data_IF_105905590614
#
_entry.id   IF_105905590614
#
_cell.length_a   1.000
_cell.length_b   1.000
_cell.length_c   1.000
_cell.angle_alpha   90.00
_cell.angle_beta   90.00
_cell.angle_gamma   90.00
#
_symmetry.space_group_name_H-M   'P 1'
#
loop_
_entity.id
_entity.type
_entity.pdbx_description
1 polymer ?
#
# COMPACT_ATOMS: atom_id res chain seq x y z
N UNK A 1 -18.73 -15.28 16.97
CA UNK A 1 -18.06 -14.63 15.86
C UNK A 1 -16.88 -13.91 16.03
N UNK A 2 -15.90 -14.10 15.03
CA UNK A 2 -14.42 -13.64 15.08
C UNK A 2 -14.68 -12.45 13.47
N UNK A 3 -13.90 -11.02 13.51
CA UNK A 3 -13.45 -10.97 12.24
C UNK A 3 -12.61 -10.53 11.80
N UNK A 4 -12.76 -11.05 10.06
CA UNK A 4 -11.77 -10.82 9.70
C UNK A 4 -11.34 -9.79 8.26
N UNK A 5 -10.19 -9.31 8.30
CA UNK A 5 -9.79 -8.00 7.08
C UNK A 5 -9.24 -8.83 6.27
N UNK A 6 -9.40 -8.08 4.84
CA UNK A 6 -8.59 -8.77 3.55
C UNK A 6 -6.94 -8.58 4.03
N UNK A 7 -6.08 -9.75 3.08
CA UNK A 7 -4.58 -9.63 3.74
C UNK A 7 -4.60 -10.81 5.30
N UNK A 8 -5.64 -10.99 5.88
CA UNK A 8 -5.31 -11.95 7.29
C UNK A 8 -5.06 -13.29 6.57
N UNK A 9 -3.56 -13.64 7.37
CA UNK A 9 -3.04 -15.06 6.92
C UNK A 9 -3.72 -15.90 8.30
N UNK A 10 -4.34 -17.16 8.22
CA UNK A 10 -4.80 -18.22 9.29
C UNK A 10 -4.25 -19.44 8.69
N UNK A 11 -3.70 -20.09 10.01
CA UNK A 11 -3.52 -21.57 9.52
C UNK A 11 -4.57 -22.45 8.90
N UNK A 12 -4.16 -23.23 7.95
CA UNK A 12 -5.28 -24.16 7.29
C UNK A 12 -5.27 -25.48 7.73
N UNK A 13 -6.37 -26.08 8.25
CA UNK A 13 -6.98 -26.90 8.73
C UNK A 13 -7.26 -28.27 8.18
N UNK A 14 -8.25 -27.67 7.13
CA UNK A 14 -8.89 -28.50 6.05
C UNK A 14 -9.94 -28.03 5.46
N UNK A 15 -10.28 -28.89 4.61
CA UNK A 15 -11.91 -28.17 4.20
C UNK A 15 -13.14 -29.10 4.90
N UNK A 16 -14.08 -28.55 5.01
CA UNK A 16 -15.43 -28.63 5.64
C UNK A 16 -16.85 -28.17 4.19
N UNK A 17 -17.73 -28.48 3.62
CA UNK A 17 -18.31 -28.12 2.86
C UNK A 17 -17.94 -27.16 1.95
N UNK A 18 -18.59 -26.14 2.07
CA UNK A 18 -18.18 -24.80 1.06
C UNK A 18 -16.88 -23.69 2.20
N UNK A 19 -16.67 -24.29 3.27
CA UNK A 19 -15.30 -23.65 4.27
C UNK A 19 -14.24 -24.41 3.88
N UNK A 20 -13.38 -23.48 4.42
CA UNK A 20 -12.00 -23.84 5.35
C UNK A 20 -12.16 -23.80 6.84
N UNK A 21 -11.76 -24.62 7.31
CA UNK A 21 -11.54 -25.04 8.84
C UNK A 21 -9.80 -24.42 9.12
N UNK A 22 -9.86 -23.39 9.42
CA UNK A 22 -8.56 -22.29 10.34
C UNK A 22 -8.27 -22.65 11.85
N UNK A 23 -6.85 -22.34 12.24
CA UNK A 23 -6.51 -22.41 13.38
C UNK A 23 -6.08 -20.85 13.87
N UNK A 24 -6.59 -19.96 14.87
CA UNK A 24 -5.98 -18.88 15.14
C UNK A 24 -4.47 -19.16 16.15
N UNK A 25 -3.89 -18.13 16.03
CA UNK A 25 -2.26 -17.92 16.90
C UNK A 25 -2.23 -18.75 18.39
N UNK A 26 -3.88 -18.46 18.69
CA UNK A 26 -4.39 -18.60 20.28
C UNK A 26 -4.42 -20.49 20.42
N UNK A 27 -4.86 -20.64 19.54
CA UNK A 27 -5.01 -22.13 19.07
C UNK A 27 -6.43 -22.48 18.92
N UNK A 28 -7.43 -21.44 18.76
CA UNK A 28 -8.97 -21.50 18.63
C UNK A 28 -8.92 -22.18 17.39
N UNK A 29 -10.15 -22.80 16.82
CA UNK A 29 -10.85 -23.10 15.66
C UNK A 29 -12.05 -22.32 15.16
N UNK A 30 -11.36 -22.15 13.93
CA UNK A 30 -12.94 -21.18 13.48
C UNK A 30 -13.24 -22.37 11.42
N UNK A 31 -14.53 -21.40 11.09
CA UNK A 31 -14.95 -21.63 9.74
C UNK A 31 -14.78 -20.20 9.30
N UNK A 32 -14.19 -20.25 7.58
CA UNK A 32 -14.01 -19.29 7.00
C UNK A 32 -14.80 -19.91 5.85
N UNK A 33 -15.56 -18.97 5.07
CA UNK A 33 -16.23 -19.24 3.72
C UNK A 33 -14.81 -18.86 2.37
N UNK A 34 -14.87 -19.98 1.47
CA UNK A 34 -14.24 -20.35 0.48
C UNK A 34 -14.94 -19.12 -0.56
N UNK A 35 -15.40 -18.57 -0.45
CA UNK A 35 -16.13 -17.19 -1.60
C UNK A 35 -15.17 -16.09 -0.72
N UNK A 36 -14.46 -15.87 0.34
CA UNK A 36 -13.77 -14.49 0.70
C UNK A 36 -12.60 -15.22 1.39
N UNK A 37 -11.98 -16.39 0.74
CA UNK A 37 -10.57 -16.94 1.75
C UNK A 37 -10.00 -18.03 0.17
N UNK A 38 -8.57 -17.86 -0.16
CA UNK A 38 -8.22 -18.91 -0.70
C UNK A 38 -7.17 -19.28 -0.05
N UNK A 39 -6.60 -20.72 -0.30
CA UNK A 39 -4.77 -21.41 -0.15
C UNK A 39 -3.81 -19.89 -0.49
N UNK A 40 -3.02 -19.78 0.27
CA UNK A 40 -1.76 -18.85 0.09
C UNK A 40 -1.53 -18.47 -1.17
N UNK A 41 -1.29 -20.56 -1.51
CA UNK A 41 -0.53 -20.77 -2.94
C UNK A 41 -1.15 -20.37 -4.17
N UNK A 42 -2.58 -20.76 -3.88
CA UNK A 42 -3.43 -19.96 -4.81
C UNK A 42 -3.58 -18.76 -4.82
N UNK A 43 -3.55 -18.02 -3.96
CA UNK A 43 -3.39 -16.68 -4.28
C UNK A 43 -2.49 -15.47 -4.49
N UNK A 44 -0.97 -16.21 -4.13
CA UNK A 44 0.01 -15.45 -5.01
C UNK A 44 0.30 -16.30 -6.13
N UNK A 45 -0.40 -17.27 -7.12
CA UNK A 45 -0.17 -17.66 -8.31
C UNK A 45 -1.46 -16.93 -9.05
N UNK A 46 -2.50 -16.31 -8.30
CA UNK A 46 -3.33 -15.14 -9.28
C UNK A 46 -3.04 -14.39 -9.03
N UNK A 47 -2.01 -13.61 -8.33
CA UNK A 47 -1.41 -12.03 -7.82
C UNK A 47 -0.74 -11.51 -9.63
N UNK A 48 -1.14 -10.24 -10.22
CA UNK A 48 -0.06 -9.61 -10.74
C UNK A 48 0.49 -8.28 -10.08
N UNK A 49 1.84 -8.16 -9.83
CA UNK A 49 2.71 -7.20 -9.43
C UNK A 49 3.00 -6.23 -10.67
N UNK A 50 2.27 -5.92 -11.07
CA UNK A 50 1.65 -4.76 -12.04
C UNK A 50 0.99 -3.23 -11.26
N UNK A 51 1.44 -2.12 -12.37
CA UNK A 51 0.53 -0.50 -11.39
C UNK A 51 -0.67 -0.87 -11.73
N UNK A 52 -1.26 -1.30 -13.25
CA UNK A 52 -2.81 -1.24 -13.56
C UNK A 52 -3.43 -1.70 -11.99
N UNK A 53 -2.73 -3.25 -11.77
CA UNK A 53 -3.33 -4.16 -10.67
C UNK A 53 -3.32 -3.33 -9.24
N UNK A 54 -2.40 -2.51 -8.75
CA UNK A 54 -1.92 -2.20 -8.09
C UNK A 54 -3.03 -0.91 -7.71
N UNK A 55 -3.22 -0.28 -8.57
CA UNK A 55 -4.09 1.12 -8.75
C UNK A 55 -5.56 0.77 -8.73
N UNK A 56 -6.12 -0.44 -9.20
CA UNK A 56 -7.49 -1.34 -9.29
C UNK A 56 -7.14 -1.92 -7.71
N UNK A 57 -6.89 -2.12 -7.42
CA UNK A 57 -6.72 -2.27 -5.69
C UNK A 57 -7.11 -1.06 -4.55
N UNK A 58 -6.18 -0.14 -5.09
CA UNK A 58 -6.31 0.99 -4.09
C UNK A 58 -7.36 1.55 -4.25
N UNK A 59 -7.98 1.64 -5.64
CA UNK A 59 -9.43 2.22 -6.00
C UNK A 59 -10.39 1.32 -4.99
N UNK A 60 -10.28 -0.06 -4.96
CA UNK A 60 -11.19 -0.39 -4.15
C UNK A 60 -11.05 0.16 -2.50
N UNK A 61 -10.23 0.66 -1.96
CA UNK A 61 -10.20 1.06 -0.86
C UNK A 61 -10.90 2.40 -0.55
N UNK A 62 -11.51 3.19 -1.49
CA UNK A 62 -12.02 4.45 -1.46
C UNK A 62 -13.30 4.56 -0.20
N UNK A 63 -12.86 6.20 -0.04
CA UNK A 63 -13.99 6.19 1.10
C UNK A 63 -13.59 5.41 2.49
N UNK A 64 -12.59 4.76 2.84
CA UNK A 64 -12.65 3.99 4.06
C UNK A 64 -11.77 5.09 4.60
N UNK A 65 -11.95 5.57 6.08
CA UNK A 65 -11.23 6.70 6.87
C UNK A 65 -10.22 6.67 7.79
N UNK A 66 -9.80 7.44 7.46
CA UNK A 66 -8.54 7.71 7.86
C UNK A 66 -8.30 6.91 9.72
N UNK A 67 -7.46 6.36 9.74
CA UNK A 67 -7.02 6.03 11.32
C UNK A 67 -5.56 6.16 11.33
N UNK A 68 -4.98 6.85 12.33
CA UNK A 68 -3.51 7.07 12.90
C UNK A 68 -3.43 5.74 13.06
N UNK A 69 -1.77 5.02 12.52
CA UNK A 69 -1.23 3.81 12.51
C UNK A 69 -2.42 2.57 12.09
N UNK A 70 -3.63 2.80 11.50
CA UNK A 70 -4.55 1.74 10.43
C UNK A 70 -3.78 1.04 9.75
N UNK A 71 -3.76 0.05 9.63
CA UNK A 71 -3.38 -1.07 8.04
C UNK A 71 -3.96 -2.29 7.75
N UNK A 72 -5.64 -1.65 7.82
CA UNK A 72 -6.61 -2.45 7.28
C UNK A 72 -8.03 -1.73 6.70
N UNK A 73 -8.48 -2.59 6.02
CA UNK A 73 -10.12 -2.28 5.32
C UNK A 73 -10.92 -1.52 6.61
N UNK A 74 -10.67 -1.28 7.25
CA UNK A 74 -11.34 -0.65 8.86
C UNK A 74 -11.08 0.47 8.68
N UNK A 75 -9.59 0.90 8.25
CA UNK A 75 -8.81 2.09 8.62
C UNK A 75 -7.67 2.72 8.41
N UNK A 76 -7.40 2.90 7.64
CA UNK A 76 -5.46 2.90 7.35
C UNK A 76 -5.00 4.13 7.62
N UNK A 77 -4.00 4.83 7.76
CA UNK A 77 -3.50 5.96 8.00
C UNK A 77 -2.15 6.32 5.98
N UNK A 78 -1.93 7.49 6.01
CA UNK A 78 -1.24 7.80 4.57
C UNK A 78 -0.43 6.13 4.12
N UNK A 79 0.74 6.11 5.14
CA UNK A 79 1.50 4.77 4.87
C UNK A 79 0.75 3.28 4.95
N UNK A 80 0.10 3.39 5.68
CA UNK A 80 -0.99 2.33 6.18
C UNK A 80 -1.69 1.58 4.59
N UNK A 81 -2.28 2.69 3.98
CA UNK A 81 -3.05 2.47 2.65
C UNK A 81 -1.70 2.02 1.61
N UNK A 82 -0.96 2.37 1.41
CA UNK A 82 0.24 2.02 0.69
C UNK A 82 0.37 0.59 1.34
N UNK A 83 0.78 0.31 2.21
CA UNK A 83 1.44 -0.92 2.69
C UNK A 83 0.34 -2.09 2.41
N UNK A 84 -0.56 -1.47 2.99
CA UNK A 84 -2.00 -2.44 2.43
C UNK A 84 -2.53 -2.85 1.10
N UNK A 85 -2.33 -1.78 0.09
CA UNK A 85 -2.96 -2.31 -1.39
C UNK A 85 -1.63 -3.13 -1.42
N UNK A 86 -0.24 -2.64 -1.58
CA UNK A 86 1.00 -3.19 -1.47
C UNK A 86 1.31 -4.52 -1.63
N UNK A 87 0.86 -4.82 0.25
CA UNK A 87 0.56 -6.96 0.20
C UNK A 87 -0.74 -6.98 -0.14
N UNK A 88 -1.59 -7.06 -0.63
CA UNK A 88 -3.02 -7.62 -1.32
C UNK A 88 -2.26 -8.12 -2.75
N UNK A 89 -0.65 -7.31 -3.11
CA UNK A 89 0.02 -7.82 -4.46
C UNK A 89 0.76 -8.57 -4.05
N UNK A 90 0.90 -9.27 -2.94
CA UNK A 90 2.28 -9.93 -2.12
C UNK A 90 3.46 -9.37 -2.05
N UNK A 91 3.54 -7.70 -2.16
CA UNK A 91 4.55 -6.75 -2.11
C UNK A 91 4.55 -6.06 -0.01
N UNK A 92 5.50 -6.55 -0.03
CA UNK A 92 6.22 -5.90 1.60
C UNK A 92 7.09 -4.90 1.54
N UNK A 93 6.28 -3.63 2.27
CA UNK A 93 7.29 -2.76 2.57
C UNK A 93 7.11 -2.50 4.16
N UNK A 94 8.29 -0.88 4.23
CA UNK A 94 8.17 -0.61 5.51
C UNK A 94 7.00 -0.22 6.69
N UNK A 95 6.56 0.20 7.50
CA UNK A 95 5.39 0.49 8.16
C UNK A 95 5.33 1.70 7.66
N UNK A 96 6.11 2.88 7.99
CA UNK A 96 5.87 4.51 8.16
C UNK A 96 6.69 5.28 6.81
N UNK A 97 5.67 5.94 6.85
CA UNK A 97 6.47 6.64 5.16
C UNK A 97 7.84 7.32 5.10
N UNK A 98 8.34 7.57 5.86
CA UNK A 98 9.83 7.79 6.16
C UNK A 98 10.52 6.96 6.21
N UNK A 99 9.99 5.59 6.11
CA UNK A 99 10.58 4.04 5.96
C UNK A 99 10.63 3.62 4.56
N UNK A 100 9.42 3.85 4.10
CA UNK A 100 8.89 3.64 2.58
C UNK A 100 10.11 4.49 1.45
N UNK A 101 10.01 5.89 2.02
CA UNK A 101 10.89 6.54 1.43
C UNK A 101 11.95 6.36 0.91
N UNK A 102 13.05 5.03 1.82
CA UNK A 102 14.22 4.65 0.91
C UNK A 102 13.89 3.10 0.33
N UNK A 103 13.17 2.65 -0.25
CA UNK A 103 13.15 1.60 -0.79
C UNK A 103 13.16 1.74 -2.03
N UNK A 104 13.22 1.47 -3.16
CA UNK A 104 13.40 1.28 -4.31
C UNK A 104 13.82 2.30 -5.13
N UNK A 105 13.44 2.60 -6.30
CA UNK A 105 14.23 3.52 -6.83
C UNK A 105 13.69 5.03 -6.82
N UNK A 106 14.37 6.00 -6.35
CA UNK A 106 14.56 7.51 -6.13
C UNK A 106 14.20 8.46 -7.66
N UNK A 107 13.70 8.98 -7.78
CA UNK A 107 12.99 9.45 -8.59
C UNK A 107 12.59 11.17 -8.23
N UNK A 108 13.77 12.26 -8.73
CA UNK A 108 13.72 13.80 -9.07
C UNK A 108 12.14 14.01 -10.06
N UNK A 109 10.97 14.39 -9.06
CA UNK A 109 9.84 14.66 -9.96
C UNK A 109 10.16 15.47 -11.23
N UNK A 110 10.21 15.54 -12.08
CA UNK A 110 10.01 16.49 -13.27
C UNK A 110 8.98 17.35 -12.88
N UNK A 111 9.20 19.16 -13.78
CA UNK A 111 7.77 19.88 -13.07
C UNK A 111 6.59 19.29 -14.19
N UNK A 112 6.71 18.63 -14.92
CA UNK A 112 5.70 18.18 -16.02
C UNK A 112 5.31 17.02 -15.59
N UNK A 113 6.05 16.42 -14.52
CA UNK A 113 5.29 14.57 -13.88
C UNK A 113 5.98 13.86 -15.08
N UNK A 114 6.68 14.40 -16.32
CA UNK A 114 6.36 13.25 -17.30
C UNK A 114 7.84 12.16 -17.04
N UNK A 115 8.35 12.33 -15.76
CA UNK A 115 9.27 10.78 -15.49
C UNK A 115 8.48 9.82 -14.20
N UNK A 116 7.74 10.50 -13.71
CA UNK A 116 6.74 9.36 -13.00
C UNK A 116 5.93 8.50 -13.39
N UNK A 117 5.75 7.55 -13.38
CA UNK A 117 4.41 6.17 -13.79
C UNK A 117 3.91 6.15 -12.90
N UNK A 118 2.65 5.81 -13.27
CA UNK A 118 1.30 5.00 -12.73
C UNK A 118 2.16 3.99 -11.62
N UNK A 119 1.59 4.19 -10.40
CA UNK A 119 2.01 2.85 -9.32
C UNK A 119 3.37 3.09 -8.73
N UNK A 120 4.02 4.48 -8.86
CA UNK A 120 5.02 4.95 -8.24
C UNK A 120 4.47 5.66 -6.99
N UNK A 121 5.13 5.23 -5.82
CA UNK A 121 4.95 6.11 -4.73
C UNK A 121 5.63 7.86 -4.46
N UNK A 122 4.33 8.62 -4.48
CA UNK A 122 5.10 10.10 -4.07
C UNK A 122 5.21 10.09 -2.98
N UNK A 123 6.05 11.08 -2.45
CA UNK A 123 6.61 11.54 -0.64
C UNK A 123 6.06 12.79 -0.96
N UNK A 124 5.84 13.14 0.74
CA UNK A 124 5.36 14.64 1.17
C UNK A 124 5.97 15.32 2.35
N UNK A 125 6.23 16.51 2.68
CA UNK A 125 7.30 16.72 3.57
C UNK A 125 7.88 18.20 3.54
N UNK A 126 8.64 18.24 4.02
CA UNK A 126 9.47 19.48 4.65
C UNK A 126 11.07 18.69 4.02
N UNK A 127 11.11 19.90 2.93
CA UNK A 127 12.60 20.03 2.32
C UNK A 127 13.66 20.47 3.45
N UNK A 128 14.89 19.89 3.09
CA UNK A 128 16.33 20.23 3.94
C UNK A 128 16.52 21.72 3.71
N UNK A 129 16.50 22.42 4.78
CA UNK A 129 17.48 23.49 4.71
C UNK A 129 18.67 23.32 5.48
N UNK A 130 19.39 24.75 5.82
CA UNK A 130 20.42 24.81 6.24
C UNK A 130 20.11 24.40 7.65
N UNK A 131 19.26 24.75 8.23
CA UNK A 131 18.91 24.02 9.75
C UNK A 131 18.27 23.14 9.83
N UNK A 132 17.77 22.31 9.29
CA UNK A 132 16.93 21.09 9.40
C UNK A 132 16.40 20.47 8.43
N UNK A 133 17.08 18.85 8.23
CA UNK A 133 17.27 17.98 7.44
C UNK A 133 16.31 17.68 7.10
N UNK A 134 15.71 16.79 6.19
CA UNK A 134 14.45 16.53 5.22
C UNK A 134 13.68 15.77 6.21
N UNK A 135 12.23 15.91 5.89
CA UNK A 135 11.58 15.14 6.87
C UNK A 135 10.13 14.97 5.96
N UNK A 136 10.19 13.56 5.56
CA UNK A 136 8.83 12.93 5.15
C UNK A 136 7.94 12.67 6.18
N UNK A 137 6.51 13.16 6.00
CA UNK A 137 5.32 13.21 6.72
C UNK A 137 4.08 12.39 6.07
N UNK A 138 3.95 12.40 4.77
CA UNK A 138 2.42 11.71 4.05
C UNK A 138 3.28 10.72 2.67
N UNK A 139 2.42 9.53 2.32
CA UNK A 139 2.57 9.26 0.72
C UNK A 139 1.13 8.75 -0.01
N UNK A 140 1.49 8.71 -1.31
CA UNK A 140 0.27 8.46 -1.98
C UNK A 140 1.10 7.33 -3.04
N UNK A 141 0.06 7.18 -3.78
CA UNK A 141 0.20 6.35 -4.54
C UNK A 141 -0.20 7.04 -6.06
N UNK A 142 1.04 7.17 -6.86
CA UNK A 142 0.97 7.95 -8.45
C UNK A 142 -0.03 7.47 -9.33
N UNK A 143 -1.37 8.12 -10.13
CA UNK A 143 -2.08 7.37 -11.03
C UNK A 143 -1.80 7.19 -12.21
N UNK A 144 -0.85 8.51 -12.56
CA UNK A 144 -0.85 9.33 -14.17
C UNK A 144 -1.23 10.39 -13.86
N UNK A 145 -1.41 11.30 -14.93
CA UNK A 145 -1.81 12.71 -15.27
C UNK A 145 -1.98 13.38 -14.27
N UNK A 146 -0.86 13.92 -13.51
CA UNK A 146 -1.25 14.64 -12.51
C UNK A 146 -1.91 13.92 -11.35
N UNK A 147 -2.38 12.88 -10.79
CA UNK A 147 -3.22 12.25 -10.29
C UNK A 147 -2.50 11.32 -9.30
N UNK A 148 -3.16 11.06 -7.99
CA UNK A 148 -2.27 10.27 -6.82
C UNK A 148 -3.84 9.76 -5.97
N UNK A 149 -3.72 8.53 -5.73
CA UNK A 149 -5.05 8.57 -4.54
C UNK A 149 -4.59 8.01 -3.04
N UNK A 150 -4.43 8.82 -2.08
CA UNK A 150 -3.85 8.80 -0.98
C UNK A 150 -5.11 8.44 0.76
N UNK A 151 -4.65 8.34 2.04
CA UNK A 151 -5.43 8.38 2.79
C UNK A 151 -5.15 9.47 3.73
N UNK A 152 -6.22 10.43 3.92
CA UNK A 152 -6.14 12.17 4.23
C UNK A 152 -7.45 12.47 4.78
N UNK A 153 -7.98 12.00 5.70
CA UNK A 153 -9.30 12.13 6.69
C UNK A 153 -9.71 10.95 5.84
N UNK A 154 -10.06 10.20 4.66
CA UNK A 154 -10.13 9.17 4.01
C UNK A 154 -9.14 8.82 2.96
N UNK A 155 -9.84 7.69 2.08
CA UNK A 155 -8.66 7.46 0.66
C UNK A 155 -9.89 7.93 -0.17
N UNK A 156 -8.98 8.93 -1.00
CA UNK A 156 -9.58 9.75 -2.06
C UNK A 156 -8.60 9.91 -3.23
N UNK A 157 -8.69 10.73 -4.31
CA UNK A 157 -7.92 10.87 -5.25
C UNK A 157 -8.10 12.51 -5.40
N UNK A 158 -6.60 12.86 -5.27
CA UNK A 158 -6.38 14.24 -5.33
C UNK A 158 -5.46 14.79 -6.82
N UNK A 159 -5.12 15.99 -7.08
CA UNK A 159 -4.86 16.54 -8.22
C UNK A 159 -3.66 16.85 -7.79
N UNK A 160 -2.36 16.90 -8.78
CA UNK A 160 -1.67 18.58 -8.68
C UNK A 160 -1.76 19.40 -9.86
N UNK A 161 -2.75 19.36 -10.38
CA UNK A 161 -3.00 19.91 -12.16
C UNK A 161 -4.09 21.10 -11.19
N UNK A 162 -3.83 22.43 -11.09
CA UNK A 162 -4.99 23.56 -10.65
C UNK A 162 -6.12 23.60 -11.26
N UNK A 163 -6.02 23.01 -13.07
CA UNK A 163 -7.96 22.96 -13.67
C UNK A 163 -8.48 22.00 -12.86
N UNK A 164 -7.79 20.91 -12.13
CA UNK A 164 -8.88 19.75 -11.91
C UNK A 164 -9.29 20.47 -10.58
N UNK A 165 -11.20 20.05 -10.36
CA UNK A 165 -11.58 20.39 -9.00
C UNK A 165 -10.99 19.23 -8.02
N UNK A 166 -10.45 18.50 -8.07
CA UNK A 166 -9.76 17.67 -7.09
C UNK A 166 -8.17 18.32 -6.60
N UNK A 167 -7.85 19.61 -7.09
CA UNK A 167 -6.98 20.18 -7.41
C UNK A 167 -5.94 20.18 -5.72
N UNK A 168 -5.11 19.58 -4.90
CA UNK A 168 -4.45 19.77 -3.86
C UNK A 168 -3.17 20.68 -3.83
N UNK A 169 -3.79 21.54 -3.55
CA UNK A 169 -2.27 22.80 -3.55
C UNK A 169 -1.62 22.70 -1.89
N UNK A 170 -2.05 22.05 -1.12
CA UNK A 170 -1.37 22.03 0.28
C UNK A 170 -0.31 20.53 0.11
N UNK A 171 -0.77 19.58 -0.53
CA UNK A 171 0.15 18.86 -1.05
C UNK A 171 1.18 18.94 -2.01
N UNK A 172 0.82 19.65 -2.98
CA UNK A 172 1.55 20.15 -3.79
C UNK A 172 2.91 21.15 -3.91
N UNK A 173 2.55 21.72 -2.57
CA UNK A 173 3.25 22.90 -1.76
C UNK A 173 4.47 22.28 -0.84
N UNK A 174 4.14 20.85 -0.66
CA UNK A 174 5.17 19.96 0.52
C UNK A 174 5.48 18.49 -0.44
N UNK A 175 5.51 18.65 -1.75
CA UNK A 175 6.12 17.58 -2.88
C UNK A 175 7.45 17.40 -2.60
N UNK A 176 8.16 15.81 -2.38
CA UNK A 176 9.43 15.85 -2.42
C UNK A 176 10.07 15.36 -3.41
N UNK A 177 9.49 13.88 -3.70
CA UNK A 177 10.19 13.09 -4.48
C UNK A 177 9.32 11.90 -4.86
N UNK A 178 9.42 10.82 -5.98
CA UNK A 178 8.54 10.04 -5.76
C UNK A 178 9.79 8.34 -5.97
N UNK A 179 9.14 7.27 -5.21
CA UNK A 179 9.89 6.11 -5.24
C UNK A 179 8.80 4.89 -6.54
N UNK A 180 9.72 4.40 -7.01
CA UNK A 180 9.35 3.30 -8.10
C UNK A 180 9.65 1.78 -7.31
N UNK A 181 8.73 1.05 -6.57
CA UNK A 181 9.04 -0.06 -6.00
C UNK A 181 9.03 -1.59 -6.56
N UNK A 182 8.39 -1.36 -8.03
CA UNK A 182 8.51 -2.59 -8.79
C UNK A 182 9.49 -3.33 -9.04
N UNK A 183 10.61 -2.62 -9.14
CA UNK A 183 11.90 -2.86 -10.00
C UNK A 183 12.68 -3.70 -9.14
N UNK A 184 12.71 -3.38 -7.72
CA UNK A 184 13.03 -3.72 -7.33
C UNK A 184 12.91 -4.96 -5.73
N UNK A 185 11.36 -5.38 -6.26
CA UNK A 185 10.93 -6.60 -5.34
C UNK A 185 11.75 -7.36 -4.99
N UNK A 186 11.96 -8.11 -4.05
CA UNK A 186 13.12 -9.22 -3.64
C UNK A 186 14.84 -8.76 -4.13
N UNK A 187 15.06 -7.33 -4.24
CA UNK A 187 16.71 -7.05 -4.08
C UNK A 187 16.65 -6.13 -3.31
N UNK A 188 15.88 -5.73 -1.93
CA UNK A 188 16.02 -5.21 -1.43
C UNK A 188 15.91 -5.78 0.45
N UNK A 189 16.54 -5.79 0.96
CA UNK A 189 15.99 -6.62 2.49
C UNK A 189 15.30 -6.33 3.30
N UNK A 190 14.32 -4.92 2.91
CA UNK A 190 12.68 -4.31 2.85
C UNK A 190 11.80 -4.17 2.12
N UNK A 191 12.05 -4.80 0.90
CA UNK A 191 10.71 -4.70 -0.21
C UNK A 191 11.22 -6.13 -0.88
N UNK A 192 9.91 -6.69 -0.48
CA UNK A 192 9.93 -8.67 -0.97
C UNK A 192 8.91 -8.64 -0.77
N UNK A 193 9.13 -10.09 -1.25
CA UNK A 193 7.28 -10.93 -0.74
C UNK A 193 7.15 -11.90 0.36
N UNK A 194 5.97 -12.34 0.17
CA UNK A 194 5.79 -13.77 1.48
C UNK A 194 6.95 -14.55 1.36
N UNK A 195 7.53 -14.79 0.24
CA UNK A 195 8.36 -16.05 0.11
C UNK A 195 9.43 -15.64 0.69
N UNK A 196 9.99 -14.51 0.13
CA UNK A 196 11.67 -14.38 0.73
C UNK A 196 11.68 -13.29 2.33
N UNK A 197 10.56 -13.04 2.69
CA UNK A 197 10.77 -12.11 3.96
C UNK A 197 10.71 -12.88 5.23
N UNK A 198 11.81 -13.32 5.82
CA UNK A 198 11.83 -13.99 6.68
C UNK A 198 10.77 -14.42 7.87
N UNK A 199 9.75 -13.04 7.97
CA UNK A 199 8.68 -13.49 9.41
C UNK A 199 7.92 -14.12 8.71
N UNK A 200 7.28 -14.27 7.24
CA UNK A 200 6.33 -15.49 7.03
C UNK A 200 6.91 -17.03 6.42
N UNK A 201 8.59 -17.20 6.29
CA UNK A 201 8.93 -18.44 6.73
C UNK A 201 9.33 -19.15 7.54
#
# INVERSE_FOLDING_TARGET
MSDVVAGNRLKYEGKQGGFYKVSYPDGRQAYISQSISMPEKEWRASLKQDASSIIRTAYTMMGIPYLWAGTSSKGVDCSGFVRTVLFMHDIIIPRDASQQAYVGEHIDIAPDFGNVQPGDLIFFGRKATAEKGERVVHVAIYLGDKKFIHSQGDVHVSSFDPADADFDEYNLNRLLYAVRVLPSIDKEETLNTTVTNPYYN
#
